data_IF_174602218276
#
_entry.id   IF_174602218276
#
_cell.length_a   1.000
_cell.length_b   1.000
_cell.length_c   1.000
_cell.angle_alpha   90.00
_cell.angle_beta   90.00
_cell.angle_gamma   90.00
#
_symmetry.space_group_name_H-M   'P 1'
#
loop_
_entity.id
_entity.type
_entity.pdbx_description
1 polymer ?
#
# COMPACT_ATOMS: atom_id res chain seq x y z
N UNK A 1 -0.32 28.98 -16.08
CA UNK A 1 1.07 28.22 -16.44
C UNK A 1 1.69 28.52 -17.79
N UNK A 2 0.61 28.27 -18.81
CA UNK A 2 0.53 28.74 -20.22
C UNK A 2 1.31 29.56 -20.57
N UNK A 3 1.49 31.46 -20.16
CA UNK A 3 1.58 31.94 -20.08
C UNK A 3 3.29 32.29 -19.71
N UNK A 4 3.32 31.46 -18.60
CA UNK A 4 4.87 31.61 -17.90
C UNK A 4 5.86 30.99 -18.55
N UNK A 5 5.01 29.39 -19.37
CA UNK A 5 5.94 28.63 -19.98
C UNK A 5 6.14 29.65 -21.09
N UNK A 6 5.34 30.21 -21.76
CA UNK A 6 5.96 30.93 -22.92
C UNK A 6 6.95 31.88 -22.87
N UNK A 7 6.57 32.61 -21.76
CA UNK A 7 7.53 34.08 -21.56
C UNK A 7 8.40 33.56 -21.07
N UNK A 8 8.98 32.16 -20.14
CA UNK A 8 10.22 31.90 -20.04
C UNK A 8 10.97 30.84 -21.31
N UNK A 9 10.32 30.67 -22.11
CA UNK A 9 10.67 29.92 -23.56
C UNK A 9 11.51 31.15 -24.22
N UNK A 10 10.77 32.19 -24.05
CA UNK A 10 11.33 32.87 -25.34
C UNK A 10 12.25 34.10 -24.40
N UNK A 11 12.19 33.61 -23.07
CA UNK A 11 13.51 34.44 -22.47
C UNK A 11 14.90 33.82 -22.89
N UNK A 12 14.53 32.34 -22.37
CA UNK A 12 15.33 31.09 -22.68
C UNK A 12 15.88 31.34 -23.87
N UNK A 13 15.59 31.62 -25.53
CA UNK A 13 15.61 31.39 -26.31
C UNK A 13 16.43 33.05 -26.77
N UNK A 14 16.20 34.04 -26.15
CA UNK A 14 16.85 35.30 -26.44
C UNK A 14 18.24 35.17 -25.25
N UNK A 15 18.17 34.64 -24.56
CA UNK A 15 19.79 34.19 -23.85
C UNK A 15 20.64 33.50 -24.49
N UNK A 16 19.89 32.44 -25.52
CA UNK A 16 20.39 31.34 -25.89
C UNK A 16 21.35 31.92 -27.65
N UNK A 17 20.36 32.86 -27.75
CA UNK A 17 21.41 33.84 -28.72
C UNK A 17 22.21 34.30 -28.95
N UNK A 18 22.32 34.81 -27.39
CA UNK A 18 23.75 35.54 -26.86
C UNK A 18 24.55 34.31 -26.85
N UNK A 19 24.91 33.21 -26.88
CA UNK A 19 25.39 32.59 -26.70
C UNK A 19 26.40 32.25 -25.85
N UNK A 20 25.81 32.51 -24.62
CA UNK A 20 26.64 31.99 -23.33
C UNK A 20 26.62 30.50 -23.16
N UNK A 21 27.89 30.63 -22.20
CA UNK A 21 28.50 29.37 -21.74
C UNK A 21 28.14 28.76 -20.80
N UNK A 22 26.64 29.52 -20.25
CA UNK A 22 26.02 28.81 -19.34
C UNK A 22 24.79 27.89 -19.61
N UNK A 23 25.23 26.72 -18.72
CA UNK A 23 23.69 25.78 -19.38
C UNK A 23 22.71 26.27 -18.16
N UNK A 24 21.41 26.34 -18.67
CA UNK A 24 19.89 26.85 -18.03
C UNK A 24 18.92 25.75 -18.03
N UNK A 25 18.33 25.86 -17.24
CA UNK A 25 17.13 25.31 -16.92
C UNK A 25 16.35 26.34 -16.04
N UNK A 26 14.45 26.18 -16.50
CA UNK A 26 13.75 26.50 -15.77
C UNK A 26 12.58 25.64 -15.40
N UNK A 27 12.26 25.86 -14.21
CA UNK A 27 10.74 25.16 -13.45
C UNK A 27 9.82 25.87 -13.09
N UNK A 28 8.88 25.97 -13.90
CA UNK A 28 7.83 27.57 -14.50
C UNK A 28 8.91 28.62 -14.24
N UNK A 29 8.67 29.73 -13.03
CA UNK A 29 9.46 31.06 -12.40
C UNK A 29 10.81 30.63 -11.70
N UNK A 30 11.01 29.60 -11.63
CA UNK A 30 12.07 28.96 -11.22
C UNK A 30 13.53 29.21 -12.25
N UNK A 31 14.25 30.04 -12.61
CA UNK A 31 14.95 30.10 -13.30
C UNK A 31 16.52 29.87 -12.81
N UNK A 32 17.12 28.62 -13.13
CA UNK A 32 18.86 28.34 -12.83
C UNK A 32 19.83 28.29 -14.10
N UNK A 33 20.92 28.29 -13.77
CA UNK A 33 22.25 28.30 -14.30
C UNK A 33 23.52 27.75 -14.01
N UNK A 34 24.18 27.09 -14.59
CA UNK A 34 25.35 26.44 -13.93
C UNK A 34 26.60 26.95 -15.10
N UNK A 35 27.34 27.89 -14.55
CA UNK A 35 28.84 27.65 -15.27
C UNK A 35 29.30 28.63 -14.67
N UNK A 36 30.64 28.83 -15.53
CA UNK A 36 32.14 29.77 -14.92
C UNK A 36 31.42 31.52 -14.31
N UNK A 37 32.20 31.89 -13.27
CA UNK A 37 31.26 33.01 -12.60
C UNK A 37 31.40 34.63 -13.53
N UNK A 38 32.55 34.29 -14.55
CA UNK A 38 32.34 35.65 -15.62
C UNK A 38 30.90 34.89 -16.53
N UNK A 39 30.92 34.30 -16.69
CA UNK A 39 29.42 33.68 -17.68
C UNK A 39 28.09 33.98 -16.95
N UNK A 40 28.30 33.52 -15.49
CA UNK A 40 27.70 33.71 -14.71
C UNK A 40 26.90 35.03 -14.35
N UNK A 41 28.06 35.83 -14.23
CA UNK A 41 27.55 36.92 -14.31
C UNK A 41 27.01 38.04 -15.15
N UNK A 42 27.65 37.90 -16.66
CA UNK A 42 27.16 38.01 -17.82
C UNK A 42 25.54 37.80 -17.80
N UNK A 43 25.91 36.38 -17.80
CA UNK A 43 23.97 35.73 -17.84
C UNK A 43 23.16 36.56 -17.11
N UNK A 44 23.83 36.82 -16.02
CA UNK A 44 22.61 37.35 -15.29
C UNK A 44 22.15 39.04 -15.74
N UNK A 45 23.31 39.54 -16.26
CA UNK A 45 23.01 41.06 -16.45
C UNK A 45 22.18 40.98 -17.58
N UNK A 46 21.80 39.60 -18.60
CA UNK A 46 20.95 39.34 -19.49
C UNK A 46 19.79 39.03 -19.24
N UNK A 47 19.25 38.03 -18.54
CA UNK A 47 18.28 38.24 -17.38
C UNK A 47 17.53 39.18 -17.01
N UNK A 48 18.27 40.17 -16.17
CA UNK A 48 18.14 41.50 -15.73
C UNK A 48 17.80 42.90 -16.79
N UNK A 49 18.45 42.67 -18.32
CA UNK A 49 18.32 43.52 -19.01
C UNK A 49 16.57 43.37 -19.71
N UNK A 50 16.70 41.95 -20.05
CA UNK A 50 15.65 41.32 -21.15
C UNK A 50 14.74 41.09 -20.71
N UNK A 51 14.80 40.31 -19.57
CA UNK A 51 13.78 40.08 -18.53
C UNK A 51 12.32 40.98 -18.58
N UNK A 52 12.51 41.94 -18.17
CA UNK A 52 11.35 43.36 -17.89
C UNK A 52 10.45 43.06 -19.16
N UNK A 53 11.30 43.12 -20.62
CA UNK A 53 10.07 43.22 -21.85
C UNK A 53 9.45 41.99 -22.55
N UNK A 54 9.60 41.12 -21.68
CA UNK A 54 8.41 40.10 -21.61
C UNK A 54 7.63 39.62 -20.39
N UNK A 55 7.63 40.54 -19.10
CA UNK A 55 7.25 40.56 -18.17
C UNK A 55 7.74 39.56 -17.02
N UNK A 56 9.21 39.59 -16.68
CA UNK A 56 9.75 38.64 -16.05
C UNK A 56 10.88 39.77 -15.34
N UNK A 57 10.05 40.06 -14.34
CA UNK A 57 11.19 40.88 -13.44
C UNK A 57 11.99 40.08 -12.25
N UNK A 58 13.34 39.59 -12.43
CA UNK A 58 14.17 38.68 -11.55
C UNK A 58 14.44 39.65 -10.10
N UNK A 59 14.40 38.57 -9.03
CA UNK A 59 14.26 39.32 -7.56
C UNK A 59 15.99 38.67 -7.12
N UNK A 60 16.50 39.94 -7.41
CA UNK A 60 17.81 39.95 -6.67
C UNK A 60 18.11 39.29 -5.60
N UNK A 61 17.62 39.63 -4.53
CA UNK A 61 17.58 39.56 -3.15
C UNK A 61 17.17 37.84 -2.60
N UNK A 62 16.00 37.27 -3.96
CA UNK A 62 15.80 35.72 -3.53
C UNK A 62 16.38 35.32 -4.55
N UNK A 63 17.56 35.54 -5.30
CA UNK A 63 18.53 35.01 -5.89
C UNK A 63 19.82 34.82 -5.25
N UNK A 64 20.32 33.15 -5.52
CA UNK A 64 21.47 32.64 -4.66
C UNK A 64 22.44 32.08 -5.73
N UNK A 65 23.83 32.61 -5.43
CA UNK A 65 24.84 32.45 -6.20
C UNK A 65 25.81 30.98 -5.51
N UNK A 66 25.55 29.80 -5.85
CA UNK A 66 26.14 28.51 -4.61
C UNK A 66 27.56 28.25 -5.63
N UNK A 67 28.27 28.68 -4.69
CA UNK A 67 30.06 28.64 -5.63
C UNK A 67 30.69 27.49 -4.52
N UNK A 68 32.08 26.99 -5.02
CA UNK A 68 32.90 26.17 -4.47
C UNK A 68 33.52 27.39 -3.56
N UNK A 69 33.78 26.44 -2.34
CA UNK A 69 35.14 27.51 -1.23
C UNK A 69 35.95 28.30 -1.86
N UNK A 70 36.52 27.35 -2.45
CA UNK A 70 38.35 28.04 -3.47
C UNK A 70 37.54 29.26 -4.43
N UNK A 71 36.26 29.74 -4.73
CA UNK A 71 35.95 30.63 -5.56
C UNK A 71 35.00 30.99 -5.02
N UNK A 72 34.83 31.50 -3.28
CA UNK A 72 34.30 32.37 -2.61
C UNK A 72 34.61 33.89 -2.97
N UNK A 73 35.44 34.08 -2.94
CA UNK A 73 36.27 35.45 -2.67
C UNK A 73 35.77 36.24 -4.23
N UNK A 74 36.19 35.24 -5.13
CA UNK A 74 36.18 35.57 -6.58
C UNK A 74 34.86 35.93 -6.88
N UNK A 75 33.89 35.13 -6.49
CA UNK A 75 32.31 35.49 -6.49
C UNK A 75 31.76 36.50 -5.85
N UNK A 76 31.98 36.78 -4.66
CA UNK A 76 32.04 38.38 -4.21
C UNK A 76 32.35 39.10 -4.49
N UNK A 77 33.65 38.83 -5.58
CA UNK A 77 33.98 41.09 -5.67
C UNK A 77 33.13 40.57 -7.17
N UNK A 78 32.82 39.73 -8.20
CA UNK A 78 32.34 39.66 -9.28
C UNK A 78 30.79 40.29 -9.34
N UNK A 79 30.37 39.63 -8.43
CA UNK A 79 28.33 39.77 -8.01
C UNK A 79 28.34 40.98 -7.12
N UNK A 80 29.53 41.62 -6.84
CA UNK A 80 29.49 42.96 -5.32
C UNK A 80 28.44 43.86 -6.70
N UNK A 81 27.35 44.38 -5.83
CA UNK A 81 26.40 45.40 -6.37
C UNK A 81 25.18 44.78 -6.60
N UNK A 82 25.15 43.60 -7.70
CA UNK A 82 24.36 42.74 -8.25
C UNK A 82 23.08 42.45 -7.08
N UNK A 83 22.82 42.43 -5.36
CA UNK A 83 21.96 42.84 -4.78
C UNK A 83 21.80 40.48 -4.76
N UNK A 84 22.88 39.73 -5.08
CA UNK A 84 22.76 38.40 -5.83
C UNK A 84 23.32 37.76 -3.72
N UNK A 85 22.52 37.21 -3.66
CA UNK A 85 22.94 36.35 -2.24
C UNK A 85 24.19 35.12 -2.72
N UNK A 86 25.38 35.22 -2.34
CA UNK A 86 26.36 34.26 -2.41
C UNK A 86 26.75 33.58 -1.11
N UNK A 87 26.84 32.22 -1.67
CA UNK A 87 27.17 30.88 -0.27
C UNK A 87 27.95 30.37 -0.80
N UNK A 88 28.95 29.81 0.20
CA UNK A 88 29.44 28.08 -0.37
C UNK A 88 29.33 27.01 0.57
N UNK A 89 28.08 27.18 1.49
CA UNK A 89 27.66 26.07 1.96
C UNK A 89 26.64 24.99 1.52
N UNK A 90 25.75 26.05 0.42
CA UNK A 90 24.83 25.31 -0.34
C UNK A 90 23.47 26.49 0.18
N UNK A 91 22.34 25.66 -0.80
CA UNK A 91 21.41 26.80 -1.14
C UNK A 91 19.77 25.14 -1.28
N UNK A 92 18.90 25.68 -0.80
CA UNK A 92 17.71 24.81 -1.04
C UNK A 92 17.23 25.44 -2.72
N UNK A 93 16.78 23.83 -3.31
CA UNK A 93 16.69 24.16 -4.86
C UNK A 93 15.53 23.48 -5.02
N UNK A 94 14.59 23.73 -5.50
CA UNK A 94 12.69 23.00 -5.97
C UNK A 94 12.79 21.70 -4.97
N UNK A 95 12.65 22.65 -3.48
CA UNK A 95 12.36 21.34 -2.15
C UNK A 95 13.59 20.55 -2.08
N UNK A 96 14.48 20.10 -2.59
CA UNK A 96 15.51 19.61 -2.76
C UNK A 96 17.51 20.54 -2.09
N UNK A 97 18.11 19.87 -1.86
CA UNK A 97 19.23 20.74 -1.47
C UNK A 97 20.40 20.54 -2.53
N UNK A 98 21.35 21.52 -3.00
CA UNK A 98 22.86 22.02 -3.44
C UNK A 98 23.57 22.22 -2.71
N UNK A 99 24.84 22.40 -2.45
CA UNK A 99 25.56 22.86 -1.75
C UNK A 99 26.71 21.27 -0.81
N UNK A 100 27.25 21.66 -0.29
CA UNK A 100 28.52 20.53 0.60
C UNK A 100 27.47 19.73 1.58
N UNK A 101 28.41 18.74 1.62
CA UNK A 101 28.05 17.38 2.12
C UNK A 101 26.91 17.57 3.70
N UNK A 102 27.91 18.95 4.57
CA UNK A 102 27.62 19.54 6.17
C UNK A 102 26.52 19.99 6.39
N UNK A 103 26.03 20.72 4.66
CA UNK A 103 24.48 21.68 4.58
C UNK A 103 23.26 20.57 3.59
N UNK A 104 23.64 19.60 3.75
CA UNK A 104 22.92 18.07 3.09
C UNK A 104 22.35 17.55 4.06
N UNK A 105 23.61 17.41 5.17
CA UNK A 105 23.24 16.79 6.60
C UNK A 105 22.50 16.83 7.58
N UNK A 106 22.62 18.67 7.56
CA UNK A 106 21.41 19.59 8.27
C UNK A 106 20.34 19.81 7.38
N UNK A 107 20.29 19.75 6.41
CA UNK A 107 18.78 19.90 5.93
C UNK A 107 18.84 18.38 6.08
N UNK A 108 18.27 17.78 5.75
CA UNK A 108 18.06 16.06 5.86
C UNK A 108 17.86 15.98 7.57
N UNK A 109 18.85 16.23 8.16
CA UNK A 109 18.60 16.27 9.77
C UNK A 109 17.30 16.73 10.20
N UNK A 110 17.26 18.34 10.26
CA UNK A 110 15.76 19.16 9.85
C UNK A 110 14.98 18.04 9.63
N UNK A 111 14.76 17.72 7.89
CA UNK A 111 13.36 17.36 7.79
C UNK A 111 12.97 15.82 8.67
N UNK A 112 14.06 14.89 8.75
CA UNK A 112 14.41 13.93 9.64
C UNK A 112 13.90 14.09 11.17
N UNK A 113 14.14 15.08 11.69
CA UNK A 113 13.91 15.40 13.16
C UNK A 113 12.63 15.82 13.01
N UNK A 114 11.35 16.26 11.86
CA UNK A 114 10.45 17.43 11.99
C UNK A 114 9.53 15.77 11.76
N UNK A 115 9.84 14.63 10.71
CA UNK A 115 9.13 13.71 10.64
C UNK A 115 9.37 12.42 11.95
N UNK A 116 10.41 12.52 12.98
CA UNK A 116 10.54 11.32 13.43
C UNK A 116 9.34 12.05 14.71
N UNK A 117 9.35 13.42 14.87
CA UNK A 117 8.05 14.16 15.45
C UNK A 117 6.81 13.45 15.34
N UNK A 118 6.31 13.97 14.12
CA UNK A 118 5.29 13.30 13.51
C UNK A 118 5.45 11.47 13.42
N UNK A 119 6.09 11.55 13.20
CA UNK A 119 5.94 9.81 14.31
C UNK A 119 5.38 9.29 15.07
N UNK A 120 6.13 10.21 16.31
CA UNK A 120 5.96 10.21 17.68
C UNK A 120 4.19 10.88 18.10
N UNK A 121 4.29 11.70 17.60
CA UNK A 121 2.47 12.13 17.88
C UNK A 121 1.65 11.34 17.20
N UNK A 122 1.89 10.20 15.85
CA UNK A 122 1.02 9.72 15.24
C UNK A 122 0.76 7.89 16.61
N UNK A 123 2.01 8.23 16.77
CA UNK A 123 2.45 6.76 17.74
C UNK A 123 1.20 7.00 19.38
N UNK A 124 1.52 8.41 19.72
CA UNK A 124 0.76 8.39 20.68
C UNK A 124 -0.92 8.17 19.93
N UNK A 125 -1.41 8.45 19.27
CA UNK A 125 -2.61 8.06 18.92
C UNK A 125 -3.01 6.71 18.41
N UNK A 126 -2.02 5.95 18.06
CA UNK A 126 -1.96 4.60 17.86
C UNK A 126 -2.48 3.63 19.41
N UNK A 127 -1.89 4.02 20.68
CA UNK A 127 -2.21 3.50 21.71
C UNK A 127 -3.83 3.80 21.92
N UNK A 128 -4.50 4.58 21.60
CA UNK A 128 -6.21 4.93 21.53
C UNK A 128 -7.02 4.35 20.69
N UNK A 129 -6.43 4.68 19.49
CA UNK A 129 -6.93 4.40 18.01
C UNK A 129 -5.66 3.65 16.97
N UNK A 130 -5.54 2.66 17.24
CA UNK A 130 -4.47 2.06 16.34
C UNK A 130 -4.52 1.83 15.08
N UNK A 131 -5.98 1.50 14.84
CA UNK A 131 -6.28 1.77 13.10
C UNK A 131 -6.71 2.74 12.42
N UNK A 132 -6.45 3.96 13.12
CA UNK A 132 -7.07 5.08 12.58
C UNK A 132 -5.41 5.50 12.28
N UNK A 133 -4.36 5.22 13.16
CA UNK A 133 -3.18 5.61 12.95
C UNK A 133 -2.38 4.87 12.36
N UNK A 134 -3.01 2.99 11.98
CA UNK A 134 -2.40 2.94 11.00
C UNK A 134 -3.03 3.08 9.63
N UNK A 135 -3.91 3.48 9.19
CA UNK A 135 -4.68 3.95 8.20
C UNK A 135 -3.45 5.74 7.60
N UNK A 136 -3.45 6.66 8.92
CA UNK A 136 -2.49 7.81 8.57
C UNK A 136 -1.18 7.28 8.19
N UNK A 137 -0.97 6.17 8.45
CA UNK A 137 0.61 6.17 8.78
C UNK A 137 0.65 5.71 6.94
N UNK A 138 -0.01 4.44 6.76
CA UNK A 138 -0.04 3.97 5.26
C UNK A 138 -0.17 4.60 4.08
N UNK A 139 -1.72 5.48 4.31
CA UNK A 139 -2.41 6.37 3.37
C UNK A 139 -1.45 7.65 3.21
N UNK A 140 -0.90 8.09 4.33
CA UNK A 140 -0.49 9.40 4.52
C UNK A 140 1.00 9.36 4.79
N UNK A 141 1.17 9.30 5.97
CA UNK A 141 2.78 10.04 6.27
C UNK A 141 3.88 8.86 5.62
N UNK A 142 3.95 8.39 5.01
CA UNK A 142 5.07 7.48 4.73
C UNK A 142 4.97 7.60 3.36
N UNK A 143 4.72 8.65 2.90
CA UNK A 143 4.50 8.75 1.14
C UNK A 143 4.88 10.18 1.15
N UNK A 144 5.03 11.15 2.14
CA UNK A 144 5.85 12.52 2.07
C UNK A 144 7.54 12.66 2.13
N UNK A 145 8.18 11.52 2.38
CA UNK A 145 9.51 10.77 2.66
C UNK A 145 10.01 10.86 1.32
N UNK A 146 8.88 10.42 0.49
CA UNK A 146 9.32 9.65 -1.39
C UNK A 146 9.97 11.22 -2.14
N UNK A 147 9.51 12.29 -2.05
CA UNK A 147 10.33 13.74 -2.50
C UNK A 147 11.73 13.47 -1.77
N UNK A 148 12.38 13.65 -0.62
CA UNK A 148 13.58 13.69 -0.45
C UNK A 148 14.46 12.52 -0.69
N UNK A 149 13.92 11.17 -0.60
CA UNK A 149 14.33 9.84 -0.90
C UNK A 149 14.74 9.78 -2.43
N UNK A 150 13.87 10.52 -3.28
CA UNK A 150 13.76 10.70 -4.87
C UNK A 150 14.78 11.49 -5.44
N UNK A 151 15.38 12.81 -4.98
CA UNK A 151 15.93 14.33 -5.57
C UNK A 151 17.03 14.18 -4.79
N UNK A 152 17.39 14.01 -3.79
CA UNK A 152 18.71 14.43 -2.37
C UNK A 152 19.43 12.34 -2.49
N UNK A 153 20.57 12.23 -2.94
CA UNK A 153 21.09 10.96 -3.27
C UNK A 153 21.99 10.92 -1.71
N UNK A 154 22.40 9.62 -1.61
CA UNK A 154 23.22 9.30 0.17
C UNK A 154 22.49 9.29 1.39
N UNK A 155 21.29 9.43 1.41
CA UNK A 155 20.51 9.93 2.65
C UNK A 155 20.15 8.75 3.03
N UNK A 156 20.84 7.72 2.97
CA UNK A 156 20.00 6.74 3.57
C UNK A 156 20.57 6.54 4.93
N UNK A 157 21.58 6.71 5.27
CA UNK A 157 22.12 6.67 6.49
C UNK A 157 21.54 8.10 7.71
N UNK A 158 21.16 9.05 6.77
CA UNK A 158 20.27 9.70 7.38
C UNK A 158 19.37 9.66 8.11
N UNK A 159 18.37 8.78 7.51
CA UNK A 159 16.64 8.54 7.30
C UNK A 159 16.69 7.14 8.85
N UNK A 160 18.30 7.26 9.34
CA UNK A 160 18.18 6.14 10.67
C UNK A 160 17.67 6.13 11.67
N UNK A 161 17.64 7.52 11.97
CA UNK A 161 16.51 8.12 13.36
C UNK A 161 15.07 7.99 12.75
N UNK A 162 14.99 7.89 12.01
CA UNK A 162 13.23 7.68 11.79
C UNK A 162 12.91 6.29 11.06
N UNK A 163 14.04 5.30 10.76
CA UNK A 163 13.45 4.35 10.92
C UNK A 163 13.73 3.73 12.67
N UNK A 164 14.09 4.14 13.01
CA UNK A 164 14.31 3.85 14.77
C UNK A 164 13.21 4.11 15.21
N UNK A 165 12.28 5.27 15.08
CA UNK A 165 11.01 5.65 15.86
C UNK A 165 9.64 5.12 15.54
N UNK A 166 9.89 4.61 13.71
CA UNK A 166 9.20 3.93 13.09
C UNK A 166 9.57 1.86 14.06
N UNK A 167 10.26 1.81 14.40
CA UNK A 167 10.67 0.75 14.85
C UNK A 167 10.46 0.33 15.80
N UNK A 168 10.84 1.43 17.35
CA UNK A 168 11.04 1.54 18.46
C UNK A 168 9.89 2.32 19.41
N UNK A 169 8.98 2.91 18.45
CA UNK A 169 8.17 3.87 19.14
C UNK A 169 6.77 3.77 18.33
N UNK A 170 6.18 3.54 16.91
CA UNK A 170 5.42 3.58 16.26
C UNK A 170 4.70 1.97 16.63
N UNK A 171 5.46 1.28 15.77
CA UNK A 171 5.24 -0.84 16.22
C UNK A 171 4.83 -0.51 16.96
N UNK A 172 5.46 -0.39 18.12
CA UNK A 172 5.34 -1.20 19.48
C UNK A 172 3.77 -0.52 20.03
N UNK A 173 3.30 0.87 20.06
CA UNK A 173 2.52 1.37 20.68
C UNK A 173 1.32 1.23 19.31
N UNK A 174 1.52 1.02 18.38
CA UNK A 174 0.36 0.34 17.11
C UNK A 174 -0.17 -0.91 17.73
N UNK A 175 0.84 -2.22 18.20
CA UNK A 175 0.42 -3.23 18.48
C UNK A 175 0.43 -3.95 19.67
N UNK A 176 0.37 -2.52 20.63
CA UNK A 176 1.15 -2.90 22.03
C UNK A 176 2.10 -4.05 22.60
N UNK A 177 2.80 -4.47 21.65
CA UNK A 177 3.72 -5.36 22.11
C UNK A 177 5.70 -4.32 21.88
N UNK A 178 6.22 -4.64 23.19
CA UNK A 178 7.17 -3.79 23.62
C UNK A 178 8.50 -4.12 22.82
N UNK A 179 8.38 -5.51 22.52
CA UNK A 179 9.77 -5.53 21.74
C UNK A 179 9.60 -6.25 19.85
N UNK A 180 9.74 -5.86 19.27
CA UNK A 180 9.48 -6.52 18.10
C UNK A 180 10.50 -7.12 17.57
N UNK A 181 10.97 -8.38 17.25
CA UNK A 181 11.79 -9.25 16.48
C UNK A 181 12.37 -9.01 15.23
N UNK A 182 13.75 -9.23 14.73
CA UNK A 182 14.01 -8.66 13.73
C UNK A 182 13.26 -8.99 12.29
N UNK A 183 12.66 -10.51 12.82
CA UNK A 183 12.18 -11.02 11.31
C UNK A 183 10.81 -10.61 10.94
N UNK A 184 9.89 -10.62 12.21
CA UNK A 184 8.81 -9.63 12.30
C UNK A 184 8.78 -8.28 12.00
N UNK A 185 10.44 -7.80 12.38
CA UNK A 185 10.17 -6.45 11.20
C UNK A 185 9.88 -6.75 9.94
N UNK A 186 11.03 -7.29 9.85
CA UNK A 186 10.68 -7.70 8.14
C UNK A 186 9.85 -8.16 7.33
N UNK A 187 8.70 -8.83 8.22
CA UNK A 187 7.39 -9.50 7.90
C UNK A 187 6.46 -8.34 7.75
N UNK A 188 6.72 -7.50 8.40
CA UNK A 188 5.50 -5.86 8.45
C UNK A 188 6.40 -5.19 7.29
N UNK A 189 7.20 -5.20 6.65
CA UNK A 189 7.61 -4.17 5.73
C UNK A 189 7.32 -4.48 4.37
N UNK A 190 6.55 -6.02 4.37
CA UNK A 190 6.10 -6.10 3.04
C UNK A 190 4.51 -6.06 2.85
N UNK A 191 4.29 -5.99 1.63
CA UNK A 191 2.67 -4.93 0.99
C UNK A 191 1.36 -6.26 1.82
N UNK A 192 0.55 -5.84 1.95
CA UNK A 192 -0.65 -6.76 2.84
C UNK A 192 -0.94 -7.84 2.32
N UNK A 193 -1.07 -7.60 0.64
CA UNK A 193 -0.71 -9.04 -0.58
C UNK A 193 -0.16 -10.08 -0.62
N UNK A 194 1.29 -9.74 0.70
CA UNK A 194 2.30 -10.76 0.66
C UNK A 194 2.46 -10.93 2.30
N UNK A 195 1.29 -10.62 2.43
CA UNK A 195 1.15 -11.33 4.36
C UNK A 195 1.81 -9.99 4.96
N UNK A 196 2.46 -9.16 4.77
CA UNK A 196 2.77 -7.67 6.24
C UNK A 196 2.07 -7.22 5.54
N UNK A 197 2.11 -5.81 6.64
CA UNK A 197 1.35 -4.66 6.91
C UNK A 197 1.67 -3.42 5.79
N UNK A 198 2.60 -3.23 4.90
CA UNK A 198 3.33 -2.49 4.31
C UNK A 198 4.18 -1.16 5.17
N UNK A 199 4.92 -1.11 6.26
CA UNK A 199 5.35 -0.17 6.54
C UNK A 199 6.32 -0.43 6.30
N UNK A 200 7.34 -0.16 5.17
CA UNK A 200 8.27 0.18 5.13
C UNK A 200 9.37 0.62 5.81
N UNK A 201 10.86 0.53 5.33
CA UNK A 201 11.70 1.07 5.81
C UNK A 201 12.56 2.22 5.17
N UNK A 202 12.22 3.82 5.60
CA UNK A 202 13.24 4.79 4.55
C UNK A 202 14.80 4.21 4.37
N UNK A 203 14.95 4.22 5.43
CA UNK A 203 16.35 3.75 5.25
C UNK A 203 17.19 2.58 4.23
N UNK A 204 16.23 1.51 4.17
CA UNK A 204 16.24 0.68 3.24
C UNK A 204 15.74 1.05 1.59
N UNK A 205 15.06 1.80 1.69
CA UNK A 205 14.21 2.38 0.35
C UNK A 205 14.38 3.28 -0.50
N UNK A 206 15.05 4.08 0.29
CA UNK A 206 15.90 5.48 -0.14
C UNK A 206 16.44 5.72 -0.85
N UNK A 207 17.80 4.44 -1.24
CA UNK A 207 18.83 4.27 -2.43
C UNK A 207 17.86 3.88 -3.65
N UNK A 208 16.95 3.05 -3.92
CA UNK A 208 16.13 2.37 -4.63
C UNK A 208 15.38 3.64 -5.28
N UNK A 209 15.00 4.36 -4.18
CA UNK A 209 13.50 5.30 -5.34
C UNK A 209 14.45 6.65 -5.66
N UNK A 210 15.86 6.82 -5.24
CA UNK A 210 16.34 7.65 -5.85
C UNK A 210 17.24 7.22 -7.11
N UNK A 211 17.53 5.97 -7.49
CA UNK A 211 18.39 5.41 -8.49
C UNK A 211 17.29 5.10 -9.74
N UNK A 212 16.03 5.00 -9.41
CA UNK A 212 15.07 4.88 -9.68
C UNK A 212 14.28 6.14 -10.51
N UNK A 213 14.48 7.26 -9.72
CA UNK A 213 14.40 8.39 -9.60
C UNK A 213 15.37 8.96 -11.18
N UNK A 214 16.39 9.13 -11.01
CA UNK A 214 17.62 9.30 -11.88
C UNK A 214 17.75 8.16 -13.42
N UNK A 215 17.09 7.29 -13.14
CA UNK A 215 17.23 6.12 -14.20
C UNK A 215 15.77 7.19 -15.11
N UNK A 216 14.73 7.22 -14.42
CA UNK A 216 13.43 7.44 -15.30
C UNK A 216 13.97 8.89 -16.06
N UNK A 217 14.57 10.11 -15.44
CA UNK A 217 14.73 11.07 -15.99
C UNK A 217 16.22 11.40 -16.53
N UNK A 218 16.59 10.61 -16.97
CA UNK A 218 17.87 10.07 -17.67
C UNK A 218 17.68 11.10 -18.54
N UNK A 219 16.98 10.35 -19.97
CA UNK A 219 16.96 11.55 -20.92
C UNK A 219 16.58 12.47 -20.87
N UNK A 220 16.02 13.34 -20.24
CA UNK A 220 15.71 14.72 -19.96
C UNK A 220 17.00 15.38 -19.12
N UNK A 221 17.58 14.90 -17.99
CA UNK A 221 18.95 15.69 -17.59
C UNK A 221 20.04 15.14 -18.68
N UNK A 222 19.80 14.75 -19.88
CA UNK A 222 21.43 14.72 -20.93
C UNK A 222 20.53 15.79 -21.87
N UNK A 223 19.55 16.04 -22.07
CA UNK A 223 18.88 17.29 -23.11
C UNK A 223 19.45 18.38 -22.30
N UNK A 224 18.98 18.48 -20.87
CA UNK A 224 19.11 19.93 -19.81
C UNK A 224 20.76 19.88 -19.98
N UNK A 225 21.82 18.86 -20.15
CA UNK A 225 23.09 18.98 -20.27
C UNK A 225 23.63 19.44 -21.46
N UNK A 226 22.92 19.18 -22.87
CA UNK A 226 23.10 19.50 -23.95
C UNK A 226 22.50 20.57 -24.50
N UNK A 227 21.86 21.20 -23.78
CA UNK A 227 20.87 22.44 -24.06
C UNK A 227 20.26 22.14 -25.34
N UNK A 228 19.80 21.08 -25.62
CA UNK A 228 18.89 20.54 -26.79
C UNK A 228 17.73 20.81 -26.31
N UNK A 229 17.11 21.84 -26.78
CA UNK A 229 15.85 22.82 -26.70
C UNK A 229 14.86 21.55 -27.39
N UNK A 230 15.11 21.14 -28.71
CA UNK A 230 14.21 20.66 -30.00
C UNK A 230 14.50 19.10 -29.96
N UNK A 231 14.94 18.48 -28.75
CA UNK A 231 14.97 16.96 -28.34
C UNK A 231 14.12 16.42 -28.42
N UNK A 232 13.67 15.33 -28.69
CA UNK A 232 12.24 14.99 -28.03
C UNK A 232 13.07 13.60 -27.00
N UNK A 233 11.90 13.63 -26.01
CA UNK A 233 11.97 12.63 -25.06
C UNK A 233 11.05 11.20 -25.93
N UNK A 234 12.24 10.48 -26.04
CA UNK A 234 11.23 8.85 -26.12
C UNK A 234 10.12 8.53 -24.65
N UNK A 235 9.08 9.06 -25.30
CA UNK A 235 8.12 8.59 -24.40
C UNK A 235 8.04 6.86 -23.80
N UNK A 236 8.12 6.19 -25.37
CA UNK A 236 7.93 4.67 -25.19
C UNK A 236 9.13 4.07 -24.16
N UNK A 237 10.45 4.77 -23.99
CA UNK A 237 11.24 4.54 -23.10
C UNK A 237 11.21 4.53 -21.60
N UNK A 238 10.52 5.80 -21.58
CA UNK A 238 9.93 6.11 -19.72
C UNK A 238 8.62 5.51 -19.68
N UNK A 239 7.76 4.85 -20.65
CA UNK A 239 6.93 3.62 -20.50
C UNK A 239 7.24 2.64 -20.04
N UNK A 240 8.25 2.50 -20.32
CA UNK A 240 8.90 0.53 -19.90
C UNK A 240 9.77 0.76 -19.00
N UNK A 241 10.31 1.92 -18.38
CA UNK A 241 10.78 2.32 -17.34
C UNK A 241 9.83 2.27 -16.15
N UNK A 242 8.58 2.73 -16.34
CA UNK A 242 7.55 2.75 -15.27
C UNK A 242 7.02 1.30 -14.90
N UNK A 243 7.11 0.99 -16.15
CA UNK A 243 6.13 -0.60 -15.74
C UNK A 243 7.71 -1.42 -15.37
N UNK A 244 8.95 -1.46 -15.34
CA UNK A 244 10.54 -1.79 -14.47
C UNK A 244 10.15 -1.99 -13.50
N UNK A 245 9.86 -0.55 -12.74
CA UNK A 245 9.90 0.01 -10.97
C UNK A 245 9.09 -1.45 -10.47
N UNK A 246 7.69 -1.07 -10.91
CA UNK A 246 7.48 -1.76 -9.74
C UNK A 246 7.72 -3.60 -10.40
N UNK A 247 7.71 -4.04 -10.93
CA UNK A 247 7.84 -5.30 -11.43
C UNK A 247 9.61 -5.85 -10.69
N UNK A 248 10.62 -5.03 -10.71
CA UNK A 248 11.84 -5.13 -9.63
C UNK A 248 11.17 -4.90 -8.40
N UNK A 249 10.14 -3.88 -8.08
CA UNK A 249 10.04 -4.10 -6.37
C UNK A 249 9.04 -5.09 -6.38
N UNK A 250 8.32 -5.86 -7.09
CA UNK A 250 7.36 -7.23 -6.61
C UNK A 250 8.32 -8.13 -6.59
N UNK A 251 9.60 -8.10 -7.31
CA UNK A 251 10.46 -8.97 -7.49
C UNK A 251 11.45 -9.17 -6.28
N UNK A 252 11.85 -8.49 -5.98
CA UNK A 252 12.69 -8.15 -4.69
C UNK A 252 11.62 -8.42 -3.21
N UNK A 253 10.18 -7.67 -3.10
CA UNK A 253 9.17 -8.44 -2.41
C UNK A 253 9.24 -9.84 -1.79
N UNK A 254 8.91 -10.59 -2.92
CA UNK A 254 8.38 -12.11 -3.52
C UNK A 254 10.17 -12.82 -2.51
N UNK A 255 11.17 -12.17 -3.17
CA UNK A 255 12.41 -12.76 -2.63
C UNK A 255 12.58 -12.32 -0.70
N UNK A 256 12.20 -11.65 -0.50
CA UNK A 256 12.49 -11.17 1.10
C UNK A 256 10.88 -12.22 1.61
N UNK A 257 9.92 -12.57 1.36
CA UNK A 257 9.38 -13.27 1.60
C UNK A 257 9.31 -15.07 1.34
N UNK A 258 10.11 -15.06 0.21
CA UNK A 258 11.24 -16.79 0.07
C UNK A 258 11.72 -16.73 1.56
N UNK A 259 12.70 -15.94 1.69
CA UNK A 259 13.59 -15.70 2.85
C UNK A 259 13.15 -15.99 4.10
N UNK A 260 11.96 -14.99 4.08
CA UNK A 260 11.38 -15.42 5.34
C UNK A 260 10.61 -16.57 5.46
N UNK A 261 9.81 -17.37 4.51
CA UNK A 261 9.01 -18.36 4.81
C UNK A 261 10.52 -19.36 4.79
N UNK A 262 11.74 -19.16 5.06
CA UNK A 262 12.57 -20.46 5.57
C UNK A 262 13.14 -20.56 7.08
N UNK A 263 12.99 -19.23 7.80
CA UNK A 263 13.42 -18.88 8.97
C UNK A 263 12.59 -18.76 9.86
N UNK A 264 11.31 -18.36 9.42
CA UNK A 264 9.75 -18.38 10.24
C UNK A 264 9.13 -19.91 10.49
N UNK A 265 8.95 -19.94 12.20
CA UNK A 265 8.13 -21.20 11.85
C UNK A 265 7.09 -21.62 11.05
N UNK A 266 6.77 -22.70 10.56
CA UNK A 266 5.84 -22.92 9.85
C UNK A 266 4.06 -22.63 10.02
N UNK A 267 4.26 -22.70 10.78
CA UNK A 267 2.66 -22.09 11.06
C UNK A 267 2.55 -20.54 11.07
N UNK A 268 3.22 -19.94 11.20
CA UNK A 268 3.40 -18.59 10.84
C UNK A 268 3.90 -18.24 9.30
N UNK A 269 4.63 -19.28 8.93
CA UNK A 269 4.59 -19.23 7.26
C UNK A 269 2.75 -19.96 6.65
N UNK A 270 2.25 -20.60 7.26
CA UNK A 270 0.86 -20.79 6.84
C UNK A 270 0.21 -19.75 7.05
N UNK A 271 0.03 -18.95 8.08
CA UNK A 271 -0.89 -17.79 8.55
C UNK A 271 -0.25 -16.89 7.28
N UNK A 272 0.91 -16.50 7.26
CA UNK A 272 1.25 -15.26 5.93
C UNK A 272 1.13 -15.89 4.88
N UNK A 273 0.37 -17.29 4.26
CA UNK A 273 -0.06 -17.88 2.70
C UNK A 273 -1.54 -17.40 2.93
N UNK A 274 -2.10 -17.43 4.33
CA UNK A 274 -3.70 -17.53 4.41
C UNK A 274 -3.56 -16.07 4.27
N UNK A 275 -2.98 -14.87 5.00
CA UNK A 275 -2.91 -13.36 4.50
C UNK A 275 -2.87 -13.25 2.87
N UNK A 276 -2.50 -13.90 1.96
CA UNK A 276 -2.25 -13.57 0.68
C UNK A 276 -3.47 -14.18 -0.05
N UNK A 277 -4.51 -14.80 0.38
CA UNK A 277 -5.79 -15.03 -0.03
C UNK A 277 -6.69 -13.58 -0.68
N UNK A 278 -6.84 -13.43 -1.56
CA UNK A 278 -7.47 -12.75 -2.01
C UNK A 278 -8.88 -12.22 -0.80
N UNK A 279 -9.07 -10.98 -0.72
CA UNK A 279 -9.79 -10.52 0.56
C UNK A 279 -9.41 -10.81 1.72
N UNK A 280 -8.28 -11.32 2.22
CA UNK A 280 -7.96 -12.03 3.46
C UNK A 280 -7.38 -10.54 4.14
N UNK A 281 -6.74 -9.28 3.13
CA UNK A 281 -6.19 -8.23 3.98
C UNK A 281 -7.28 -7.03 3.53
N UNK A 282 -8.37 -7.15 3.41
CA UNK A 282 -9.06 -6.33 3.54
C UNK A 282 -9.63 -5.60 4.46
N UNK A 283 -9.71 -6.37 5.55
CA UNK A 283 -10.04 -5.56 7.18
C UNK A 283 -8.92 -4.48 7.58
N UNK A 284 -7.49 -4.57 6.85
CA UNK A 284 -6.25 -4.24 7.07
C UNK A 284 -5.98 -2.92 5.79
N UNK A 285 -6.47 -3.32 5.17
CA UNK A 285 -6.44 -1.89 3.72
C UNK A 285 -7.40 -1.09 3.69
N UNK A 286 -8.53 -1.29 4.19
CA UNK A 286 -9.45 -0.32 4.00
C UNK A 286 -9.82 0.70 5.14
N UNK A 287 -10.29 1.73 4.41
CA UNK A 287 -10.36 2.92 5.60
C UNK A 287 -11.12 2.64 6.78
N UNK A 288 -10.64 3.06 7.91
CA UNK A 288 -11.83 2.64 9.27
C UNK A 288 -13.06 3.91 9.26
N UNK A 289 -13.77 4.28 8.40
CA UNK A 289 -14.63 4.77 7.97
C UNK A 289 -16.04 4.42 8.82
N UNK A 290 -16.00 4.96 10.52
CA UNK A 290 -17.22 4.42 11.50
C UNK A 290 -18.38 4.77 10.61
N UNK A 291 -19.28 5.84 9.94
CA UNK A 291 -20.34 5.36 9.16
C UNK A 291 -20.77 4.45 8.97
N UNK A 292 -19.38 3.34 7.74
CA UNK A 292 -19.66 2.35 7.18
C UNK A 292 -19.26 1.05 8.20
N UNK A 293 -18.96 1.20 9.60
CA UNK A 293 -18.68 0.00 10.38
C UNK A 293 -17.18 -0.71 10.17
N UNK A 294 -16.32 0.29 9.57
CA UNK A 294 -15.45 -0.51 9.07
C UNK A 294 -13.93 -0.12 10.44
N UNK A 295 -14.68 0.73 11.23
CA UNK A 295 -13.48 1.13 12.42
C UNK A 295 -13.61 -0.08 13.41
N UNK A 296 -12.15 -0.60 13.85
CA UNK A 296 -11.81 -1.72 14.93
C UNK A 296 -11.53 -0.77 16.14
N UNK A 297 -11.91 -1.19 17.44
CA UNK A 297 -11.44 -0.93 18.33
C UNK A 297 -10.34 -1.25 18.45
N UNK A 298 -9.29 -0.61 19.65
CA UNK A 298 -8.27 -0.98 20.10
C UNK A 298 -8.06 -2.00 20.19
N UNK A 299 -9.02 -3.04 20.74
CA UNK A 299 -8.62 -4.42 21.38
C UNK A 299 -8.96 -5.00 19.87
N UNK A 300 -9.49 -5.01 19.14
CA UNK A 300 -10.20 -5.53 18.14
C UNK A 300 -9.05 -5.37 16.94
N UNK A 301 -8.40 -4.66 16.83
CA UNK A 301 -7.27 -4.24 16.29
C UNK A 301 -5.79 -4.92 16.19
N UNK A 302 -5.47 -5.02 17.67
CA UNK A 302 -4.48 -5.54 18.13
C UNK A 302 -4.52 -7.53 17.77
N UNK A 303 -6.25 -7.56 18.59
CA UNK A 303 -5.98 -9.03 18.26
C UNK A 303 -6.33 -9.69 16.51
N UNK A 304 -6.71 -8.90 16.04
CA UNK A 304 -6.85 -9.09 14.23
C UNK A 304 -5.03 -9.48 14.27
N UNK A 305 -4.04 -8.38 14.28
CA UNK A 305 -3.12 -8.37 14.11
C UNK A 305 -2.36 -9.78 14.43
N UNK A 306 -2.54 -9.67 15.61
CA UNK A 306 -2.18 -11.05 16.19
C UNK A 306 -2.82 -12.41 15.60
N UNK A 307 -3.83 -12.77 15.48
CA UNK A 307 -5.00 -13.53 15.05
C UNK A 307 -4.16 -14.06 12.88
N UNK A 308 -3.90 -12.77 12.34
CA UNK A 308 -3.14 -12.65 11.14
C UNK A 308 -1.62 -13.68 11.55
N UNK A 309 -0.90 -13.20 12.45
CA UNK A 309 0.47 -13.64 12.35
C UNK A 309 0.58 -15.15 13.38
N UNK A 310 -0.60 -15.65 13.93
CA UNK A 310 -0.53 -16.74 15.09
C UNK A 310 0.49 -16.16 16.47
N UNK A 311 -0.07 -14.45 16.46
CA UNK A 311 0.89 -14.56 18.08
C UNK A 311 -0.74 -14.39 19.05
N UNK A 312 0.25 -14.46 20.14
CA UNK A 312 -0.56 -14.49 21.23
C UNK A 312 -1.19 -13.46 21.44
N UNK A 313 -2.91 -14.12 21.51
CA UNK A 313 -3.85 -12.75 21.76
C UNK A 313 -3.71 -12.68 23.60
N UNK A 314 -3.69 -11.90 23.70
CA UNK A 314 -4.09 -11.47 25.54
C UNK A 314 -5.40 -11.38 25.92
N UNK A 315 -5.86 -11.85 27.69
CA UNK A 315 -6.93 -12.33 27.69
C UNK A 315 -7.82 -13.52 27.38
N UNK A 316 -6.78 -14.39 26.43
CA UNK A 316 -8.08 -15.52 25.80
C UNK A 316 -8.15 -16.70 27.27
N UNK A 317 -9.47 -16.75 27.93
CA UNK A 317 -9.43 -17.75 28.53
C UNK A 317 -8.46 -19.11 28.58
N UNK A 318 -8.53 -19.98 29.30
CA UNK A 318 -7.63 -21.32 29.18
C UNK A 318 -8.71 -22.07 28.58
N UNK A 319 -9.92 -21.99 29.20
CA UNK A 319 -10.83 -23.02 28.78
C UNK A 319 -11.90 -22.36 28.17
N UNK A 320 -12.38 -23.08 27.06
CA UNK A 320 -13.57 -22.82 26.37
C UNK A 320 -14.94 -22.87 26.58
N UNK A 321 -16.01 -22.59 26.47
CA UNK A 321 -17.42 -22.94 26.83
C UNK A 321 -17.83 -24.59 26.31
N UNK A 322 -16.97 -25.07 25.39
CA UNK A 322 -16.89 -26.27 25.62
C UNK A 322 -16.44 -27.37 26.45
N UNK A 323 -15.44 -26.95 27.08
CA UNK A 323 -14.53 -27.68 28.31
C UNK A 323 -13.09 -28.15 28.29
N UNK A 324 -12.82 -27.69 26.27
CA UNK A 324 -11.91 -27.76 26.16
C UNK A 324 -10.42 -26.75 26.25
N UNK A 325 -8.95 -27.16 26.54
CA UNK A 325 -8.55 -25.89 26.69
C UNK A 325 -8.93 -24.98 25.27
N UNK A 326 -8.11 -23.69 25.25
CA UNK A 326 -8.72 -22.75 24.67
C UNK A 326 -7.61 -22.52 24.15
N UNK A 327 -7.51 -22.41 23.03
CA UNK A 327 -6.72 -21.58 21.74
C UNK A 327 -7.25 -20.46 20.74
N UNK A 328 -6.22 -20.16 20.13
CA UNK A 328 -7.08 -19.02 19.00
C UNK A 328 -7.51 -19.78 18.20
N UNK A 329 -6.64 -20.97 17.80
CA UNK A 329 -7.46 -21.80 16.65
C UNK A 329 -8.39 -22.61 17.47
N UNK A 330 -9.00 -22.90 18.46
CA UNK A 330 -10.27 -23.45 18.87
C UNK A 330 -11.19 -23.08 19.17
N UNK A 331 -10.69 -21.59 19.43
CA UNK A 331 -12.22 -20.67 19.53
C UNK A 331 -12.61 -20.12 18.41
N UNK A 332 -11.38 -20.46 16.91
CA UNK A 332 -12.12 -20.45 15.70
C UNK A 332 -13.03 -21.30 14.99
N UNK A 333 -13.07 -22.43 15.55
CA UNK A 333 -13.60 -23.73 15.46
C UNK A 333 -14.73 -24.48 16.15
N UNK A 334 -14.60 -23.84 17.47
CA UNK A 334 -16.06 -24.22 18.35
C UNK A 334 -17.12 -24.03 17.89
N UNK A 335 -17.87 -25.12 17.86
CA UNK A 335 -19.21 -25.19 18.02
C UNK A 335 -20.53 -24.58 18.72
N UNK A 336 -20.20 -24.73 20.06
CA UNK A 336 -20.00 -24.13 21.17
C UNK A 336 -19.62 -22.49 21.66
N UNK A 337 -18.92 -22.53 21.35
CA UNK A 337 -18.18 -20.53 21.15
C UNK A 337 -18.96 -19.60 20.68
N UNK A 338 -20.14 -19.99 19.59
CA UNK A 338 -20.47 -18.84 19.12
C UNK A 338 -19.82 -17.96 17.65
N UNK A 339 -18.55 -18.17 17.63
CA UNK A 339 -17.93 -17.22 17.16
C UNK A 339 -18.52 -17.80 15.29
N UNK A 340 -18.29 -19.31 15.54
CA UNK A 340 -18.41 -19.59 13.98
C UNK A 340 -19.79 -19.15 13.41
N UNK A 341 -21.23 -19.29 14.05
CA UNK A 341 -22.17 -19.50 13.97
C UNK A 341 -22.12 -17.46 13.44
N UNK A 342 -21.81 -16.78 14.61
CA UNK A 342 -21.62 -15.09 14.19
C UNK A 342 -21.39 -15.32 12.98
N UNK A 343 -20.06 -15.48 12.38
CA UNK A 343 -19.47 -15.39 11.19
C UNK A 343 -20.45 -15.57 10.15
N UNK A 344 -20.97 -16.52 10.61
CA UNK A 344 -21.84 -17.06 8.72
C UNK A 344 -23.22 -16.18 9.07
N UNK A 345 -23.54 -16.44 10.32
CA UNK A 345 -24.72 -15.45 10.22
C UNK A 345 -24.51 -13.79 9.53
N UNK A 346 -23.68 -13.09 9.69
CA UNK A 346 -23.40 -12.06 8.95
C UNK A 346 -22.82 -11.84 7.85
N UNK A 347 -22.02 -12.90 7.41
CA UNK A 347 -21.64 -13.33 5.91
C UNK A 347 -22.79 -13.80 4.89
N UNK A 348 -24.18 -14.21 5.83
CA UNK A 348 -24.97 -14.65 5.25
C UNK A 348 -26.50 -13.54 4.70
N UNK A 349 -26.76 -12.66 6.57
CA UNK A 349 -27.24 -11.47 6.29
C UNK A 349 -26.69 -10.14 5.38
N UNK A 350 -25.64 -9.78 5.08
CA UNK A 350 -24.96 -9.18 4.24
C UNK A 350 -25.03 -9.42 2.78
N UNK A 351 -24.66 -10.76 2.91
CA UNK A 351 -24.80 -11.57 0.97
C UNK A 351 -26.31 -11.24 1.06
N UNK A 352 -27.32 -11.37 1.71
CA UNK A 352 -29.13 -11.59 1.12
C UNK A 352 -29.49 -10.08 1.15
N UNK A 353 -28.40 -9.31 2.17
CA UNK A 353 -28.86 -7.70 2.10
C UNK A 353 -28.30 -7.04 0.84
N UNK A 354 -27.66 -7.32 0.09
CA UNK A 354 -26.99 -7.25 -1.22
C UNK A 354 -27.71 -7.42 -2.16
N UNK A 355 -28.41 -8.84 -2.17
CA UNK A 355 -28.71 -9.61 -3.01
C UNK A 355 -30.43 -8.36 -3.43
N UNK A 356 -30.60 -8.40 -1.99
CA UNK A 356 -32.00 -7.48 -2.37
C UNK A 356 -32.14 -6.42 -3.07
N UNK A 357 -30.91 -5.51 -3.39
CA UNK A 357 -30.70 -4.59 -3.81
C UNK A 357 -31.09 -4.65 -5.41
N UNK A 358 -30.42 -6.21 -6.11
CA UNK A 358 -29.93 -6.59 -6.97
C UNK A 358 -31.06 -7.14 -7.82
N UNK A 359 -31.83 -8.13 -6.94
CA UNK A 359 -32.45 -9.36 -7.09
C UNK A 359 -33.83 -9.55 -7.12
N UNK A 360 -34.54 -9.93 -7.40
CA UNK A 360 -36.24 -10.24 -6.68
C UNK A 360 -36.28 -11.54 -6.29
N UNK A 361 -37.51 -11.61 -5.03
CA UNK A 361 -37.75 -12.88 -4.00
C UNK A 361 -36.49 -13.50 -3.45
N UNK A 362 -35.78 -12.33 -3.00
CA UNK A 362 -34.81 -12.76 -1.71
C UNK A 362 -35.28 -13.37 -0.73
N UNK A 363 -34.62 -14.40 0.18
CA UNK A 363 -35.13 -14.88 1.16
C UNK A 363 -33.78 -15.83 1.81
N UNK A 364 -34.16 -15.59 3.03
CA UNK A 364 -32.63 -16.28 3.83
C UNK A 364 -33.55 -17.69 4.72
N UNK A 365 -32.92 -18.18 5.12
CA UNK A 365 -33.02 -19.67 5.31
C UNK A 365 -34.39 -20.56 4.70
N UNK A 366 -34.42 -20.45 3.44
CA UNK A 366 -35.66 -21.02 2.84
C UNK A 366 -35.74 -22.51 2.88
N UNK A 367 -36.47 -23.03 3.04
CA UNK A 367 -37.11 -24.37 2.98
C UNK A 367 -37.02 -25.16 1.83
N UNK A 368 -35.92 -26.40 1.62
CA UNK A 368 -36.28 -26.92 0.04
C UNK A 368 -37.44 -27.70 0.10
N UNK A 369 -37.75 -28.35 -1.37
CA UNK A 369 -38.62 -28.81 -1.57
C UNK A 369 -38.79 -30.12 -0.92
N UNK A 370 -40.12 -30.68 -0.23
CA UNK A 370 -39.79 -32.22 -0.13
C UNK A 370 -39.16 -33.26 -0.92
N UNK A 371 -39.01 -34.42 -0.69
CA UNK A 371 -38.82 -35.44 -1.49
C UNK A 371 -39.70 -36.25 -1.52
N UNK A 372 -40.15 -37.08 -2.41
CA UNK A 372 -41.50 -37.48 -2.65
C UNK A 372 -41.26 -38.98 -3.36
N UNK A 373 -39.82 -39.51 -3.43
CA UNK A 373 -39.35 -40.74 -3.67
C UNK A 373 -37.88 -40.46 -4.75
N UNK A 374 -37.20 -39.03 -4.73
CA UNK A 374 -36.59 -39.08 -5.34
C UNK A 374 -34.97 -39.65 -5.02
N UNK A 375 -33.89 -39.94 -5.89
CA UNK A 375 -33.12 -41.04 -5.44
C UNK A 375 -32.04 -39.68 -6.14
N UNK A 376 -31.20 -39.26 -4.54
CA UNK A 376 -29.97 -38.37 -4.96
C UNK A 376 -28.85 -39.21 -5.14
N UNK A 377 -27.85 -38.51 -6.00
CA UNK A 377 -26.68 -39.42 -7.00
C UNK A 377 -25.76 -39.62 -5.49
N UNK A 378 -25.71 -38.40 -4.50
CA UNK A 378 -24.37 -38.70 -2.99
C UNK A 378 -25.58 -38.93 -2.02
N UNK A 379 -24.45 -40.10 -1.17
CA UNK A 379 -24.78 -40.54 -0.02
C UNK A 379 -24.90 -39.00 1.12
N UNK A 380 -23.83 -38.37 0.95
CA UNK A 380 -24.01 -36.58 1.42
C UNK A 380 -25.26 -36.08 1.37
N UNK A 381 -26.13 -36.65 0.62
CA UNK A 381 -26.98 -35.53 0.36
C UNK A 381 -27.69 -35.43 1.99
N UNK A 382 -28.45 -33.80 1.63
CA UNK A 382 -28.89 -33.81 2.84
C UNK A 382 -30.35 -34.10 2.02
N UNK A 383 -30.90 -35.21 2.97
CA UNK A 383 -32.46 -35.63 2.03
C UNK A 383 -33.69 -35.55 3.89
N UNK A 384 -33.33 -34.41 5.03
CA UNK A 384 -33.82 -33.80 5.75
C UNK A 384 -35.44 -33.36 5.14
N UNK A 385 -36.25 -33.62 6.00
CA UNK A 385 -37.91 -33.04 5.39
C UNK A 385 -37.76 -32.11 5.62
N UNK A 386 -37.24 -31.00 6.45
CA UNK A 386 -36.96 -30.02 7.04
C UNK A 386 -35.45 -29.31 6.45
N UNK A 387 -34.89 -29.57 5.05
CA UNK A 387 -34.11 -28.72 4.64
C UNK A 387 -33.81 -27.66 4.08
N UNK A 388 -32.96 -26.62 5.01
CA UNK A 388 -32.82 -25.26 4.71
C UNK A 388 -31.14 -25.17 3.95
N UNK A 389 -31.54 -23.61 2.79
CA UNK A 389 -30.05 -23.02 2.74
C UNK A 389 -29.91 -22.25 2.82
N UNK A 390 -29.32 -21.25 3.28
CA UNK A 390 -28.45 -20.27 3.91
C UNK A 390 -29.62 -18.99 3.14
N UNK A 391 -29.30 -19.28 1.78
CA UNK A 391 -29.66 -17.79 0.61
C UNK A 391 -30.41 -18.29 -0.32
N UNK A 392 -32.04 -18.27 -0.30
CA UNK A 392 -32.72 -17.91 -2.36
C UNK A 392 -32.66 -16.76 -2.59
N UNK A 393 -32.43 -16.55 -4.01
CA UNK A 393 -32.79 -15.47 -4.79
C UNK A 393 -32.65 -15.85 -6.08
N UNK A 394 -34.07 -14.81 -6.91
CA UNK A 394 -34.58 -15.36 -8.22
C UNK A 394 -33.62 -14.49 -9.06
N UNK A 395 -33.30 -15.00 -10.53
CA UNK A 395 -32.90 -14.21 -11.72
C UNK A 395 -31.85 -13.83 -11.28
N UNK A 396 -30.97 -14.31 -10.46
CA UNK A 396 -29.34 -13.84 -10.44
C UNK A 396 -28.44 -14.60 -11.45
N UNK A 397 -28.27 -16.02 -11.90
CA UNK A 397 -27.74 -16.62 -12.73
C UNK A 397 -28.53 -16.72 -14.27
N UNK A 398 -29.74 -17.16 -13.84
CA UNK A 398 -30.84 -17.26 -15.05
C UNK A 398 -31.91 -16.53 -14.85
N UNK A 399 -32.46 -15.83 -16.16
CA UNK A 399 -33.71 -14.91 -15.54
C UNK A 399 -34.89 -15.44 -15.29
N UNK A 400 -35.56 -15.57 -14.05
CA UNK A 400 -37.21 -16.20 -13.52
C UNK A 400 -36.52 -17.60 -12.81
N UNK A 401 -35.55 -18.09 -12.98
CA UNK A 401 -35.27 -19.13 -11.85
C UNK A 401 -34.16 -18.71 -10.52
N UNK A 402 -34.44 -19.71 -9.83
CA UNK A 402 -34.14 -19.81 -8.07
C UNK A 402 -32.72 -19.94 -8.57
N UNK A 403 -31.86 -19.38 -7.94
CA UNK A 403 -30.38 -19.42 -7.37
C UNK A 403 -30.55 -19.66 -5.39
N UNK A 404 -29.68 -20.71 -5.20
CA UNK A 404 -29.81 -21.20 -3.84
C UNK A 404 -28.11 -21.51 -3.31
N UNK A 405 -27.73 -20.29 -2.40
CA UNK A 405 -26.37 -20.00 -1.92
C UNK A 405 -26.58 -20.73 -0.48
N UNK A 406 -25.45 -20.97 -0.43
CA UNK A 406 -24.95 -21.86 1.09
C UNK A 406 -23.62 -21.57 2.01
N UNK A 407 -23.24 -21.02 2.65
CA UNK A 407 -22.16 -20.31 3.51
C UNK A 407 -21.59 -21.56 4.24
N UNK A 408 -20.05 -21.16 3.83
CA UNK A 408 -18.76 -21.90 4.68
C UNK A 408 -18.22 -20.84 5.07
N UNK A 409 -18.00 -20.81 6.36
CA UNK A 409 -16.56 -19.86 7.57
C UNK A 409 -15.66 -20.70 7.64
N UNK A 410 -14.69 -21.69 7.20
CA UNK A 410 -13.87 -21.94 7.86
C UNK A 410 -12.26 -21.62 8.64
N UNK A 411 -11.73 -22.53 9.46
CA UNK A 411 -10.16 -22.09 9.78
C UNK A 411 -9.05 -22.66 9.31
N UNK A 412 -8.75 -22.31 8.34
CA UNK A 412 -7.18 -22.98 7.74
C UNK A 412 -6.79 -23.55 8.61
N UNK A 413 -6.26 -23.30 9.67
CA UNK A 413 -5.11 -23.45 10.73
C UNK A 413 -5.89 -24.72 11.54
N UNK A 414 -7.02 -25.21 11.34
CA UNK A 414 -7.57 -26.45 12.20
C UNK A 414 -6.94 -27.28 11.63
N UNK A 415 -7.43 -28.70 12.98
CA UNK A 415 -5.93 -30.07 12.58
C UNK A 415 -6.33 -30.43 11.23
N UNK A 416 -7.43 -30.88 10.82
CA UNK A 416 -8.29 -31.16 9.57
C UNK A 416 -7.55 -30.75 8.60
N UNK A 417 -6.88 -29.30 8.29
CA UNK A 417 -6.99 -28.50 7.43
C UNK A 417 -5.34 -28.28 7.37
N UNK A 418 -4.38 -28.28 8.58
CA UNK A 418 -2.94 -28.08 8.49
C UNK A 418 -2.21 -29.18 7.11
N UNK A 419 -2.58 -29.58 6.76
CA UNK A 419 -1.58 -31.19 5.83
C UNK A 419 -1.76 -30.71 4.27
N UNK A 420 -2.78 -29.79 4.26
CA UNK A 420 -3.59 -29.54 2.66
C UNK A 420 -2.89 -28.14 2.23
N UNK A 421 -2.82 -28.19 0.93
CA UNK A 421 -2.81 -26.81 0.60
C UNK A 421 -4.04 -25.92 0.53
N UNK A 422 -3.79 -24.69 0.70
CA UNK A 422 -5.50 -23.84 1.01
C UNK A 422 -6.33 -23.95 -0.55
N UNK A 423 -5.89 -23.87 -1.35
CA UNK A 423 -6.38 -24.17 -2.33
C UNK A 423 -6.97 -25.82 -2.33
N UNK A 424 -6.39 -26.61 -1.98
CA UNK A 424 -7.18 -28.36 -1.46
C UNK A 424 -8.46 -27.70 -0.41
N UNK A 425 -7.90 -27.29 0.50
CA UNK A 425 -8.72 -26.47 1.83
C UNK A 425 -10.28 -26.51 1.21
N UNK A 426 -10.27 -25.19 0.27
CA UNK A 426 -11.22 -24.39 -0.07
C UNK A 426 -11.44 -25.59 -0.91
N UNK A 427 -10.89 -26.02 -2.08
CA UNK A 427 -11.56 -27.32 -2.86
C UNK A 427 -12.77 -28.27 -2.21
N UNK A 428 -12.40 -29.03 -0.96
CA UNK A 428 -12.82 -29.90 -0.24
C UNK A 428 -14.00 -29.40 0.13
N UNK A 429 -13.70 -28.09 1.10
CA UNK A 429 -15.14 -27.35 1.65
C UNK A 429 -16.33 -26.74 0.49
N UNK A 430 -16.02 -26.56 -0.89
CA UNK A 430 -17.01 -26.46 -1.45
C UNK A 430 -17.49 -27.62 -2.20
N UNK A 431 -17.00 -28.91 -2.52
CA UNK A 431 -17.28 -29.92 -3.04
C UNK A 431 -18.34 -30.66 -1.63
N UNK A 432 -18.45 -30.46 -0.28
CA UNK A 432 -19.04 -30.76 0.63
C UNK A 432 -20.36 -29.94 0.76
N UNK A 433 -20.64 -28.48 0.38
CA UNK A 433 -21.32 -28.22 0.51
C UNK A 433 -21.94 -28.79 -1.14
N UNK A 434 -21.42 -28.25 -2.08
CA UNK A 434 -22.02 -29.13 -2.97
C UNK A 434 -22.89 -30.62 -3.60
N UNK A 435 -22.21 -31.06 -2.56
CA UNK A 435 -22.71 -32.91 -2.29
C UNK A 435 -23.60 -32.84 -1.51
N UNK A 436 -23.84 -32.09 -0.62
CA UNK A 436 -24.72 -32.00 0.59
C UNK A 436 -26.03 -31.30 -0.06
N UNK A 437 -25.74 -29.99 -0.89
CA UNK A 437 -27.27 -29.86 -1.50
C UNK A 437 -27.50 -29.63 -3.35
N UNK A 438 -26.69 -29.64 -4.22
CA UNK A 438 -26.42 -29.15 -5.22
C UNK A 438 -27.17 -30.76 -6.15
N UNK A 439 -27.23 -31.65 -5.91
CA UNK A 439 -28.01 -32.74 -6.50
C UNK A 439 -29.39 -32.56 -6.45
N UNK A 440 -30.34 -31.94 -4.91
CA UNK A 440 -31.58 -32.19 -4.54
C UNK A 440 -31.58 -30.67 -5.06
N UNK A 441 -31.30 -29.79 -5.39
CA UNK A 441 -31.59 -28.21 -5.62
C UNK A 441 -32.00 -28.01 -6.91
N UNK A 442 -30.99 -28.87 -8.04
CA UNK A 442 -31.37 -29.05 -9.44
C UNK A 442 -31.99 -30.21 -9.80
N UNK A 443 -32.40 -31.07 -8.95
CA UNK A 443 -33.48 -32.08 -9.50
C UNK A 443 -35.14 -31.96 -9.29
N UNK A 444 -34.74 -31.44 -7.95
CA UNK A 444 -35.99 -31.17 -6.98
C UNK A 444 -36.51 -29.79 -7.22
N UNK A 445 -35.88 -28.84 -6.80
CA UNK A 445 -36.11 -26.90 -6.96
C UNK A 445 -36.00 -26.95 -8.17
N UNK A 446 -35.85 -27.67 -8.97
CA UNK A 446 -34.88 -26.87 -10.57
C UNK A 446 -34.18 -25.53 -10.64
N UNK A 447 -33.20 -25.61 -9.20
CA UNK A 447 -32.62 -24.41 -9.11
C UNK A 447 -31.13 -24.66 -9.30
N UNK A 448 -30.53 -23.37 -9.71
CA UNK A 448 -28.78 -23.17 -9.38
C UNK A 448 -28.31 -23.56 -7.83
N UNK A 449 -27.48 -23.92 -7.48
CA UNK A 449 -26.57 -23.62 -6.57
C UNK A 449 -25.09 -23.49 -6.59
N UNK A 450 -25.08 -22.42 -5.61
CA UNK A 450 -23.63 -22.08 -5.32
C UNK A 450 -22.99 -21.94 -3.97
N UNK A 451 -21.76 -22.93 -3.91
CA UNK A 451 -21.66 -22.60 -2.46
C UNK A 451 -20.34 -21.30 -1.89
N UNK A 452 -20.96 -20.48 -1.02
CA UNK A 452 -20.08 -19.27 -0.56
C UNK A 452 -18.89 -19.76 0.36
N UNK A 453 -17.67 -20.40 -0.01
CA UNK A 453 -16.66 -20.24 0.89
C UNK A 453 -16.29 -19.47 1.31
N UNK A 454 -15.42 -19.42 2.73
CA UNK A 454 -14.67 -18.54 2.98
C UNK A 454 -13.68 -19.12 3.86
N UNK A 455 -12.46 -18.53 4.22
CA UNK A 455 -11.58 -18.75 5.14
C UNK A 455 -12.31 -17.87 6.56
N UNK A 456 -11.75 -18.42 7.77
CA UNK A 456 -11.76 -17.16 8.71
C UNK A 456 -10.92 -15.49 8.70
N UNK A 457 -10.10 -15.70 7.86
CA UNK A 457 -9.46 -14.97 8.11
C UNK A 457 -9.86 -13.69 6.69
N UNK A 458 -10.66 -14.23 6.31
CA UNK A 458 -11.30 -13.28 4.64
C UNK A 458 -11.26 -13.69 3.20
N UNK A 459 -10.00 -14.91 3.09
CA UNK A 459 -9.88 -15.60 1.78
C UNK A 459 -10.94 -16.64 1.25
N UNK A 460 -11.23 -16.22 -0.23
CA UNK A 460 -12.65 -16.72 -0.97
C UNK A 460 -11.80 -17.78 -2.19
N UNK A 461 -12.94 -18.51 -1.88
CA UNK A 461 -12.60 -20.18 -2.26
C UNK A 461 -12.73 -19.48 -3.88
N UNK A 462 -12.33 -21.02 -5.14
CA UNK A 462 -12.27 -20.10 -6.36
C UNK A 462 -13.23 -20.53 -7.02
N UNK A 463 -14.49 -20.99 -6.43
CA UNK A 463 -15.69 -20.88 -7.38
C UNK A 463 -16.84 -19.42 -7.25
N UNK A 464 -16.36 -18.92 -5.91
CA UNK A 464 -16.79 -17.39 -5.59
C UNK A 464 -16.20 -16.79 -6.55
N UNK A 465 -14.80 -16.13 -6.96
CA UNK A 465 -14.34 -16.11 -8.03
C UNK A 465 -14.56 -15.80 -9.80
N UNK A 466 -15.13 -17.17 -9.51
CA UNK A 466 -15.51 -17.68 -11.15
C UNK A 466 -16.55 -17.25 -11.58
N UNK A 467 -17.14 -15.75 -11.77
CA UNK A 467 -18.00 -15.68 -12.53
C UNK A 467 -17.99 -15.85 -13.96
N UNK A 468 -18.43 -17.10 -14.25
CA UNK A 468 -18.44 -17.09 -15.83
C UNK A 468 -17.32 -18.06 -16.24
N UNK A 469 -17.68 -19.18 -16.58
CA UNK A 469 -17.42 -19.99 -17.37
C UNK A 469 -17.84 -21.42 -17.01
N UNK A 470 -19.47 -22.27 -17.54
CA UNK A 470 -19.68 -23.38 -18.09
C UNK A 470 -21.18 -22.90 -18.79
#
# INVERSE_FOLDING_TARGET
>A
MAMYALGMSVLQDVIAFEKTKVKQVAYADDLSGAGKLQDLSHWWGLIHANGPTIGYTPNAAKSFLIVKPEHYDGAVNIFSGSGIVVTKEGQRHLGAVIGTEEYKKEYVGEKVSEWVHEVDVLSAMAKTEPHAAYAAYTHGLQHRWNFVMRTIPDISPLLRPLEESIKNTFIPALLRSPVLRNDARALLELPPRLGGMGITSPEKVAEVENLNSINLTRSLTDMIITQDAQGEIDQSVIAEQKKRFPRDRQQGQKTSLEHLSTILPPDTVRKIHIAQETGASNWLTSLPIRAKGFNLNKQEFVDAVALRYGWPVEGLPNTCVCGSPNSADHTMTCKKGGFVCIRHDEVRDLTASMLREVCHDVSTEPTLLPLDGELLRYRTANTAPEARVDICARGFWTRGQRTFLDIRVFDPMAASHRELSLEAVHHRNELEKIRAYGDRILQVDHGTFTPLVFTTSGGMAPRLGASTQD
#
